data_IF_202217875249
#
_entry.id   IF_202217875249
#
_cell.length_a   1.000
_cell.length_b   1.000
_cell.length_c   1.000
_cell.angle_alpha   90.00
_cell.angle_beta   90.00
_cell.angle_gamma   90.00
#
_symmetry.space_group_name_H-M   'P 1'
#
loop_
_entity.id
_entity.type
_entity.pdbx_description
1 polymer ?
#
# COMPACT_ATOMS: atom_id res chain seq x y z
N UNK A 1 47.40 -20.65 -3.77
CA UNK A 1 46.80 -19.71 -4.04
C UNK A 1 45.85 -19.79 -4.57
N UNK A 2 44.73 -19.29 -4.27
CA UNK A 2 42.90 -20.00 -4.39
C UNK A 2 42.50 -18.81 -5.33
N UNK A 3 42.88 -18.65 -6.23
CA UNK A 3 42.24 -17.44 -7.54
C UNK A 3 40.70 -17.54 -6.77
N UNK A 4 39.98 -15.98 -6.29
CA UNK A 4 39.14 -15.68 -6.22
C UNK A 4 38.21 -15.70 -7.74
N UNK A 5 37.17 -16.40 -7.78
CA UNK A 5 36.80 -16.05 -9.16
C UNK A 5 35.93 -14.16 -9.21
N UNK A 6 36.51 -14.23 -10.78
CA UNK A 6 36.17 -12.74 -11.19
C UNK A 6 34.87 -12.60 -10.64
N UNK A 7 34.22 -11.29 -10.08
CA UNK A 7 33.00 -10.97 -9.52
C UNK A 7 32.34 -11.11 -11.25
N UNK A 8 30.99 -11.20 -11.15
CA UNK A 8 30.35 -11.37 -12.49
C UNK A 8 30.02 -9.35 -12.23
N UNK A 9 29.79 -9.11 -13.64
CA UNK A 9 29.93 -7.56 -14.27
C UNK A 9 28.76 -6.99 -13.05
N UNK A 10 29.57 -5.83 -12.30
CA UNK A 10 28.66 -5.31 -11.52
C UNK A 10 27.81 -4.00 -12.74
N UNK A 11 26.53 -4.53 -12.91
CA UNK A 11 25.67 -3.76 -13.47
C UNK A 11 25.84 -1.93 -12.97
N UNK A 12 26.07 -1.31 -14.52
CA UNK A 12 26.20 -0.14 -13.98
C UNK A 12 24.98 0.83 -13.33
N UNK A 13 25.39 1.77 -12.39
CA UNK A 13 24.57 2.10 -11.38
C UNK A 13 22.65 2.63 -11.86
N UNK A 14 22.93 3.07 -12.81
CA UNK A 14 21.41 3.48 -13.65
C UNK A 14 20.76 2.02 -14.06
N UNK A 15 21.52 1.17 -14.25
CA UNK A 15 20.59 0.13 -14.84
C UNK A 15 20.20 -0.70 -13.96
N UNK A 16 20.72 -0.82 -12.79
CA UNK A 16 20.42 -1.31 -11.15
C UNK A 16 19.12 -0.63 -10.78
N UNK A 17 18.97 0.90 -10.63
CA UNK A 17 17.94 1.79 -10.41
C UNK A 17 16.44 1.71 -11.44
N UNK A 18 16.97 1.54 -12.46
CA UNK A 18 15.82 1.01 -13.77
C UNK A 18 15.55 -0.33 -13.08
N UNK A 19 15.93 -1.77 -12.90
CA UNK A 19 15.41 -2.19 -12.88
C UNK A 19 14.61 -2.92 -11.77
N UNK A 20 15.15 -2.11 -10.65
CA UNK A 20 13.98 -1.92 -9.33
C UNK A 20 13.31 -1.44 -9.42
N UNK A 21 12.65 0.02 -10.24
CA UNK A 21 11.39 0.78 -10.58
C UNK A 21 11.04 -0.30 -11.15
N UNK A 22 11.14 -0.99 -12.40
CA UNK A 22 10.85 -1.76 -13.03
C UNK A 22 9.98 -2.80 -12.80
N UNK A 23 10.46 -3.75 -11.83
CA UNK A 23 9.99 -4.83 -10.80
C UNK A 23 9.13 -4.34 -9.93
N UNK A 24 9.32 -3.29 -9.51
CA UNK A 24 8.04 -3.11 -8.45
C UNK A 24 6.87 -2.40 -8.91
N UNK A 25 7.06 -1.31 -10.62
CA UNK A 25 5.86 -0.92 -11.04
C UNK A 25 5.51 -2.67 -12.39
N UNK A 26 6.32 -3.55 -11.92
CA UNK A 26 5.52 -4.75 -12.87
C UNK A 26 4.74 -5.76 -12.21
N UNK A 27 4.90 -6.26 -10.41
CA UNK A 27 4.47 -6.47 -9.49
C UNK A 27 3.03 -5.42 -9.63
N UNK A 28 3.56 -4.05 -9.56
CA UNK A 28 1.73 -3.25 -9.19
C UNK A 28 0.83 -3.45 -10.26
N UNK A 29 1.21 -3.41 -11.37
CA UNK A 29 0.56 -3.52 -12.58
C UNK A 29 -0.19 -4.59 -12.94
N UNK A 30 0.68 -5.99 -12.26
CA UNK A 30 0.31 -6.81 -12.48
C UNK A 30 -0.64 -7.22 -11.50
N UNK A 31 -0.13 -6.89 -10.77
CA UNK A 31 -1.67 -7.02 -9.63
C UNK A 31 -3.07 -6.59 -9.52
N UNK A 32 -3.05 -4.90 -10.75
CA UNK A 32 -3.76 -4.30 -10.36
C UNK A 32 -4.41 -4.98 -11.97
N UNK A 33 -4.22 -5.18 -12.73
CA UNK A 33 -4.76 -6.36 -14.05
C UNK A 33 -4.85 -7.27 -13.51
N UNK A 34 -4.65 -8.26 -12.62
CA UNK A 34 -5.22 -9.50 -12.13
C UNK A 34 -6.24 -8.91 -11.38
N UNK A 35 -6.46 -7.88 -10.63
CA UNK A 35 -7.74 -7.42 -9.98
C UNK A 35 -8.85 -6.71 -10.97
N UNK A 36 -8.65 -6.07 -11.71
CA UNK A 36 -9.71 -5.62 -13.03
C UNK A 36 -9.77 -6.72 -14.04
N UNK A 37 -8.93 -7.69 -14.31
CA UNK A 37 -9.29 -8.65 -15.53
C UNK A 37 -9.16 -9.99 -14.93
N UNK A 38 -8.33 -10.41 -13.94
CA UNK A 38 -8.34 -12.04 -13.87
C UNK A 38 -9.64 -12.39 -12.55
N UNK A 39 -10.44 -11.55 -11.78
CA UNK A 39 -10.81 -11.61 -10.87
C UNK A 39 -12.45 -11.84 -11.38
N UNK A 40 -12.75 -11.22 -12.17
CA UNK A 40 -14.25 -10.91 -12.91
C UNK A 40 -14.44 -12.61 -13.78
N UNK A 41 -12.86 -12.85 -14.51
CA UNK A 41 -13.17 -13.70 -15.11
C UNK A 41 -13.18 -15.06 -14.15
N UNK A 42 -13.10 -15.19 -13.28
CA UNK A 42 -13.58 -16.07 -11.99
C UNK A 42 -14.60 -16.07 -11.16
N UNK A 43 -15.85 -15.34 -11.48
CA UNK A 43 -16.59 -14.66 -11.04
C UNK A 43 -16.80 -13.92 -9.72
N UNK A 44 -15.36 -13.67 -9.64
CA UNK A 44 -15.52 -13.03 -8.58
C UNK A 44 -15.93 -11.31 -8.46
N UNK A 45 -17.02 -10.70 -7.94
CA UNK A 45 -17.24 -9.53 -7.39
C UNK A 45 -15.82 -8.65 -7.33
N UNK A 46 -15.90 -7.65 -8.14
CA UNK A 46 -15.27 -6.56 -8.02
C UNK A 46 -15.63 -5.35 -7.10
N UNK A 47 -15.62 -5.84 -5.61
CA UNK A 47 -16.11 -5.36 -4.44
C UNK A 47 -15.01 -5.83 -3.36
N UNK A 48 -14.70 -4.71 -2.71
CA UNK A 48 -13.97 -5.18 -1.17
C UNK A 48 -15.06 -5.67 -0.61
N UNK A 49 -16.18 -5.55 -0.22
CA UNK A 49 -17.20 -5.50 0.31
C UNK A 49 -17.81 -6.65 0.43
N UNK A 50 -17.99 -7.17 -1.04
CA UNK A 50 -18.53 -8.67 -1.24
C UNK A 50 -17.89 -9.64 -1.59
N UNK A 51 -16.78 -9.07 -2.62
CA UNK A 51 -15.88 -10.40 -2.23
C UNK A 51 -14.54 -10.17 -1.35
N UNK A 52 -14.87 -9.93 -0.25
CA UNK A 52 -13.59 -9.53 0.90
C UNK A 52 -13.03 -10.74 0.90
N UNK A 53 -13.26 -11.68 0.97
CA UNK A 53 -12.15 -13.38 1.23
C UNK A 53 -11.45 -13.20 0.08
N UNK A 54 -12.56 -13.71 -1.25
CA UNK A 54 -11.29 -13.76 -2.43
C UNK A 54 -10.42 -12.85 -2.66
N UNK A 55 -11.01 -11.13 -2.58
CA UNK A 55 -9.59 -10.48 -2.47
C UNK A 55 -8.64 -10.50 -1.81
N UNK A 56 -8.78 -11.34 -0.51
CA UNK A 56 -7.88 -11.03 1.09
C UNK A 56 -6.71 -12.10 0.43
N UNK A 57 -7.50 -13.73 -0.32
CA UNK A 57 -6.86 -14.18 -0.62
C UNK A 57 -5.76 -13.90 -1.77
N UNK A 58 -6.52 -13.05 -2.57
CA UNK A 58 -5.63 -12.75 -3.99
C UNK A 58 -4.18 -11.77 -3.70
N UNK A 59 -4.84 -10.45 -2.65
CA UNK A 59 -3.06 -9.90 -2.02
C UNK A 59 -2.44 -10.48 -1.31
N UNK A 60 -2.93 -11.47 -0.61
CA UNK A 60 -2.08 -12.04 0.27
C UNK A 60 -1.09 -12.76 -0.79
N UNK A 61 -1.16 -13.55 -1.84
CA UNK A 61 -0.99 -14.54 -3.01
C UNK A 61 -0.07 -13.54 -3.22
N UNK A 62 -0.08 -12.01 -4.05
CA UNK A 62 0.76 -11.10 -4.06
C UNK A 62 1.73 -10.40 -2.88
N UNK A 63 1.20 -10.03 -2.05
CA UNK A 63 2.10 -9.71 -0.87
C UNK A 63 3.60 -11.24 -1.01
N UNK A 64 3.00 -12.58 -0.78
CA UNK A 64 4.20 -13.54 -0.78
C UNK A 64 4.76 -13.25 -1.75
N UNK A 65 4.13 -13.14 -3.16
CA UNK A 65 5.58 -12.93 -4.68
C UNK A 65 6.25 -11.59 -4.03
N UNK A 66 6.08 -10.34 -3.48
CA UNK A 66 6.62 -9.36 -3.49
C UNK A 66 7.66 -9.74 -2.35
N UNK A 67 7.01 -11.14 -1.21
CA UNK A 67 8.61 -10.93 -0.02
C UNK A 67 9.47 -11.66 -1.07
N UNK A 68 9.23 -12.54 -1.48
CA UNK A 68 10.05 -13.41 -2.42
C UNK A 68 10.86 -13.03 -3.86
N UNK A 69 10.20 -12.09 -4.40
CA UNK A 69 11.46 -11.05 -4.87
C UNK A 69 12.08 -10.28 -4.84
N UNK A 70 11.83 -9.75 -3.38
CA UNK A 70 12.57 -8.63 -3.04
C UNK A 70 13.49 -9.22 -1.49
N UNK A 71 13.39 -10.17 -1.55
CA UNK A 71 13.96 -11.05 -0.62
C UNK A 71 15.33 -10.61 0.18
N UNK A 72 16.40 -10.59 -0.72
CA UNK A 72 17.56 -10.45 -0.28
C UNK A 72 17.47 -8.52 0.17
N UNK A 73 16.94 -7.56 -0.25
CA UNK A 73 16.10 -6.26 0.25
C UNK A 73 16.05 -6.28 2.01
N UNK A 74 15.09 -6.99 1.91
CA UNK A 74 14.15 -6.91 3.27
C UNK A 74 14.99 -7.92 4.19
N UNK A 75 16.22 -8.81 4.10
CA UNK A 75 16.62 -9.48 5.23
C UNK A 75 18.07 -8.77 5.45
N UNK A 76 18.41 -7.71 4.85
CA UNK A 76 18.96 -6.89 5.06
C UNK A 76 18.79 -5.42 6.01
N UNK A 77 17.39 -5.35 5.72
CA UNK A 77 16.86 -4.30 6.34
C UNK A 77 17.22 -3.97 7.80
N UNK A 78 17.92 -3.14 8.00
CA UNK A 78 18.61 -3.26 9.56
C UNK A 78 17.26 -2.55 10.60
N UNK A 79 16.56 -1.91 10.28
CA UNK A 79 15.72 -0.81 10.66
C UNK A 79 14.15 -1.46 11.65
N UNK A 80 14.25 -3.11 10.62
CA UNK A 80 13.01 -4.18 11.35
C UNK A 80 13.65 -4.55 12.93
N UNK A 81 13.33 -4.09 13.66
CA UNK A 81 14.02 -4.58 14.66
C UNK A 81 12.47 -5.84 15.13
N UNK A 82 13.58 -7.03 15.73
CA UNK A 82 12.87 -8.16 15.99
C UNK A 82 12.70 -7.91 17.69
N UNK A 83 12.29 -7.24 18.19
CA UNK A 83 12.19 -7.31 19.25
C UNK A 83 10.93 -7.20 19.89
N UNK A 84 10.49 -7.37 21.43
CA UNK A 84 9.33 -7.23 22.33
C UNK A 84 8.28 -6.06 21.86
N UNK A 85 9.39 -4.74 21.54
CA UNK A 85 8.48 -3.51 21.57
C UNK A 85 7.97 -3.51 19.94
N UNK A 86 8.63 -4.34 18.79
CA UNK A 86 8.20 -4.44 17.17
C UNK A 86 6.69 -5.28 17.41
N UNK A 87 6.83 -6.39 18.41
CA UNK A 87 5.71 -7.81 18.46
C UNK A 87 4.38 -6.89 19.32
N UNK A 88 4.76 -5.81 20.36
CA UNK A 88 3.49 -4.57 20.94
C UNK A 88 3.23 -3.55 20.07
N UNK A 89 3.72 -3.26 19.22
CA UNK A 89 3.63 -2.07 18.20
C UNK A 89 2.37 -2.94 17.16
N UNK A 90 3.48 -4.37 16.36
CA UNK A 90 2.19 -4.72 15.79
C UNK A 90 0.80 -5.43 15.81
N UNK A 91 0.97 -5.53 17.05
CA UNK A 91 -0.34 -6.23 18.45
C UNK A 91 -1.35 -5.10 18.75
N UNK A 92 -0.62 -3.76 19.04
CA UNK A 92 -1.22 -2.15 19.07
C UNK A 92 -2.04 -2.47 17.91
N UNK A 93 -1.60 -2.43 16.53
CA UNK A 93 -1.64 -1.66 15.06
C UNK A 93 -3.07 -3.06 15.08
N UNK A 94 -3.06 -4.04 14.72
CA UNK A 94 -3.52 -5.00 14.44
C UNK A 94 -5.03 -4.97 15.39
N UNK A 95 -4.78 -4.75 16.85
CA UNK A 95 -5.99 -4.47 17.91
C UNK A 95 -6.35 -3.19 17.79
N UNK A 96 -6.27 -2.04 17.27
CA UNK A 96 -6.67 -0.63 16.56
C UNK A 96 -7.16 -0.98 15.45
N UNK A 97 -6.96 -1.68 14.57
CA UNK A 97 -7.40 -1.63 12.90
C UNK A 97 -8.50 -2.85 13.24
N UNK A 98 -8.87 -3.48 14.01
CA UNK A 98 -9.70 -4.64 14.06
C UNK A 98 -11.18 -3.98 15.16
N UNK A 99 -10.24 -3.30 16.20
CA UNK A 99 -11.25 -2.69 16.93
C UNK A 99 -11.63 -1.54 16.22
N UNK A 100 -11.61 -0.68 15.62
CA UNK A 100 -12.17 -0.12 14.29
C UNK A 100 -13.13 -0.72 13.69
N UNK A 101 -12.63 -1.23 12.83
CA UNK A 101 -13.67 -2.20 11.88
C UNK A 101 -14.48 -3.11 12.02
N UNK A 102 -14.51 -3.77 13.55
CA UNK A 102 -15.50 -4.12 14.14
C UNK A 102 -16.55 -3.56 15.38
N UNK A 103 -15.96 -2.59 15.65
CA UNK A 103 -17.08 -1.73 16.78
C UNK A 103 -16.88 0.05 16.03
N UNK A 104 -16.34 0.51 15.98
CA UNK A 104 -16.18 2.02 15.61
C UNK A 104 -17.12 2.17 14.52
N UNK A 105 -16.55 1.39 13.12
CA UNK A 105 -17.28 1.94 12.02
C UNK A 105 -19.01 1.45 11.85
N UNK A 106 -19.17 0.06 12.54
CA UNK A 106 -20.71 -0.31 13.15
C UNK A 106 -21.33 0.44 13.13
N UNK A 107 -20.89 1.69 14.37
CA UNK A 107 -21.87 2.22 15.11
C UNK A 107 -21.99 4.07 14.54
N UNK A 108 -21.39 4.26 13.03
CA UNK A 108 -21.47 5.01 12.66
C UNK A 108 -22.84 4.83 11.32
N UNK A 109 -23.54 5.98 11.31
CA UNK A 109 -24.48 5.69 9.71
C UNK A 109 -23.83 5.44 8.30
N UNK A 110 -23.85 4.98 7.91
CA UNK A 110 -23.86 4.50 6.46
C UNK A 110 -23.81 5.84 5.36
N UNK A 111 -23.02 6.14 5.01
CA UNK A 111 -22.56 7.02 4.25
C UNK A 111 -23.67 6.76 3.01
N UNK A 112 -24.87 7.63 2.76
CA UNK A 112 -25.56 8.12 1.71
C UNK A 112 -24.50 8.81 0.49
N UNK A 113 -25.09 7.57 -0.40
CA UNK A 113 -24.53 7.88 -2.03
C UNK A 113 -25.49 8.73 -2.81
N UNK A 114 -25.56 10.24 -3.28
CA UNK A 114 -26.03 10.93 -3.88
C UNK A 114 -25.53 11.59 -5.33
N UNK A 115 -24.07 10.48 -5.52
CA UNK A 115 -24.16 11.47 -7.25
C UNK A 115 -24.20 9.97 -8.06
N UNK A 116 -24.52 10.73 -9.51
CA UNK A 116 -24.89 9.47 -10.53
C UNK A 116 -23.97 8.17 -10.92
N UNK A 117 -23.10 8.51 -10.13
CA UNK A 117 -21.87 7.42 -10.57
C UNK A 117 -22.12 6.08 -9.53
N UNK A 118 -21.43 5.14 -9.88
CA UNK A 118 -21.27 3.91 -9.16
C UNK A 118 -20.45 4.70 -7.60
N UNK A 119 -20.74 4.50 -6.38
CA UNK A 119 -20.30 4.87 -5.45
C UNK A 119 -18.96 3.79 -5.86
N UNK A 120 -17.34 4.26 -4.86
CA UNK A 120 -16.48 3.70 -5.02
C UNK A 120 -16.09 2.61 -3.65
N UNK A 121 -15.70 1.51 -3.45
CA UNK A 121 -16.12 0.80 -2.10
C UNK A 121 -15.53 1.42 -0.99
N UNK A 122 -14.68 2.63 -1.10
CA UNK A 122 -14.11 3.10 0.11
C UNK A 122 -15.16 3.97 0.73
N UNK A 123 -15.79 4.35 -0.08
CA UNK A 123 -17.57 5.09 0.42
C UNK A 123 -18.14 4.59 0.86
N UNK A 124 -18.55 3.80 0.73
CA UNK A 124 -19.51 2.38 0.68
C UNK A 124 -18.75 1.50 1.88
N UNK A 125 -17.84 1.86 2.42
CA UNK A 125 -17.84 0.83 3.12
C UNK A 125 -17.78 -0.12 4.35
N UNK A 126 -18.48 -0.89 4.07
CA UNK A 126 -18.95 -2.08 5.48
C UNK A 126 -17.52 -2.68 6.55
N UNK A 127 -17.74 -2.89 7.41
CA UNK A 127 -16.54 -3.93 8.29
C UNK A 127 -15.86 -4.66 7.40
N UNK A 128 -16.49 -5.49 6.32
CA UNK A 128 -15.79 -6.19 5.28
C UNK A 128 -14.77 -5.75 4.69
N UNK A 129 -14.77 -4.84 3.96
CA UNK A 129 -14.29 -3.90 3.09
C UNK A 129 -12.93 -3.39 3.87
N UNK A 130 -12.12 -3.53 5.01
CA UNK A 130 -10.93 -3.58 5.17
C UNK A 130 -10.31 -4.92 5.62
N UNK A 131 -10.53 -6.05 5.16
CA UNK A 131 -10.19 -7.40 5.72
C UNK A 131 -9.24 -7.09 4.29
N UNK A 132 -9.81 -7.11 2.94
CA UNK A 132 -8.90 -7.07 2.02
C UNK A 132 -8.42 -6.14 1.97
N UNK A 133 -8.39 -4.57 2.05
CA UNK A 133 -7.72 -3.92 2.31
C UNK A 133 -6.56 -3.49 2.93
N UNK A 134 -6.57 -3.89 4.27
CA UNK A 134 -5.57 -4.30 5.22
C UNK A 134 -4.50 -5.08 4.34
N UNK A 135 -4.86 -6.05 3.58
CA UNK A 135 -3.79 -7.30 2.87
C UNK A 135 -3.20 -6.57 1.16
N UNK A 136 -3.95 -5.69 1.03
CA UNK A 136 -4.13 -5.01 -0.23
C UNK A 136 -2.83 -3.77 0.16
N UNK A 137 -3.14 -3.11 1.39
CA UNK A 137 -2.24 -2.01 2.00
C UNK A 137 -1.02 -2.34 2.22
N UNK A 138 -0.68 -3.85 2.68
CA UNK A 138 0.36 -4.44 3.27
C UNK A 138 1.21 -4.78 1.88
N UNK A 139 0.72 -5.38 0.89
CA UNK A 139 0.98 -5.50 -0.33
C UNK A 139 2.31 -4.46 -0.67
N UNK A 140 0.82 -3.41 -0.89
CA UNK A 140 1.76 -2.38 -1.19
C UNK A 140 2.24 -1.37 -0.48
N UNK A 141 3.10 -1.27 0.87
CA UNK A 141 3.65 -1.28 1.70
C UNK A 141 4.66 -2.01 1.18
N UNK A 142 5.13 -2.94 1.33
CA UNK A 142 6.47 -4.40 0.98
C UNK A 142 6.56 -3.64 -0.03
N UNK A 143 6.25 -3.34 -1.26
CA UNK A 143 6.87 -2.75 -2.93
C UNK A 143 7.57 -0.95 -2.14
N UNK A 144 6.62 -0.61 -1.43
CA UNK A 144 7.22 0.71 -1.31
C UNK A 144 8.87 0.60 -0.24
N UNK A 145 8.94 -0.24 0.24
CA UNK A 145 10.06 -0.78 1.22
C UNK A 145 10.76 -1.45 0.21
N UNK A 146 10.46 -2.45 -0.62
CA UNK A 146 11.65 -2.76 -1.57
C UNK A 146 11.97 -1.05 -2.62
N UNK A 147 11.20 -0.49 -2.81
CA UNK A 147 11.81 0.89 -4.19
C UNK A 147 12.82 1.65 -3.01
N UNK A 148 12.09 1.76 -1.71
CA UNK A 148 12.93 2.67 -0.64
C UNK A 148 14.38 2.10 -0.53
N UNK A 149 14.58 0.64 -0.27
CA UNK A 149 15.59 0.03 0.00
C UNK A 149 16.69 -0.14 -1.14
N UNK A 150 15.57 -0.32 -2.03
CA UNK A 150 16.74 -0.47 -3.43
C UNK A 150 17.39 1.02 -3.87
N UNK A 151 16.69 2.18 -3.61
CA UNK A 151 17.41 3.20 -3.89
C UNK A 151 18.38 3.81 -3.08
N UNK A 152 18.38 3.25 -1.48
CA UNK A 152 18.98 3.62 -0.65
C UNK A 152 20.20 2.61 -0.88
N UNK A 153 20.39 1.81 -1.57
CA UNK A 153 21.24 0.41 -1.76
C UNK A 153 22.24 1.31 -2.64
N UNK A 154 22.02 2.26 -3.82
CA UNK A 154 22.21 3.49 -4.55
C UNK A 154 22.97 4.64 -4.37
N UNK A 155 22.81 5.01 -2.94
CA UNK A 155 23.58 5.77 -2.12
C UNK A 155 22.29 7.81 -2.12
N UNK A 156 20.91 6.67 -2.96
CA UNK A 156 20.40 7.96 -2.55
C UNK A 156 20.19 8.92 -1.57
N UNK A 157 19.93 9.74 -1.06
CA UNK A 157 20.07 10.72 -0.09
C UNK A 157 18.47 10.52 0.34
N UNK A 158 17.76 10.53 1.46
CA UNK A 158 16.31 10.47 1.86
C UNK A 158 15.94 11.46 1.23
N UNK A 159 16.07 12.60 1.14
CA UNK A 159 15.56 13.91 -0.01
C UNK A 159 14.95 12.81 -0.83
N UNK A 160 16.31 12.41 -1.82
CA UNK A 160 15.89 12.31 -3.58
C UNK A 160 14.62 11.42 -3.37
N UNK A 161 15.29 10.41 -2.48
CA UNK A 161 14.29 9.09 -2.60
C UNK A 161 12.96 9.30 -2.06
N UNK A 162 12.54 10.18 -1.29
CA UNK A 162 11.26 11.09 -0.87
C UNK A 162 10.60 11.25 -2.06
N UNK A 163 11.32 12.51 -2.71
CA UNK A 163 10.96 13.11 -3.73
C UNK A 163 10.55 12.07 -5.17
N UNK A 164 11.39 11.05 -5.50
CA UNK A 164 11.21 10.13 -6.64
C UNK A 164 10.10 9.43 -6.19
N UNK A 165 9.95 9.15 -4.59
CA UNK A 165 8.46 8.18 -4.47
C UNK A 165 7.54 8.91 -3.78
N UNK A 166 7.53 10.64 -3.99
CA UNK A 166 5.84 11.08 -4.36
C UNK A 166 5.78 11.71 -5.59
N UNK A 167 6.71 11.36 -6.50
CA UNK A 167 6.07 11.65 -7.90
C UNK A 167 5.56 10.06 -8.17
N UNK A 168 6.58 9.12 -8.25
CA UNK A 168 6.10 7.49 -9.11
C UNK A 168 4.44 6.84 -7.86
N UNK A 169 4.50 7.54 -6.69
CA UNK A 169 3.04 6.99 -5.60
C UNK A 169 2.16 7.79 -6.41
N UNK A 170 2.18 9.28 -6.60
CA UNK A 170 1.44 10.09 -7.45
C UNK A 170 1.13 9.76 -8.79
N UNK A 171 1.96 9.33 -9.58
CA UNK A 171 1.33 8.93 -11.01
C UNK A 171 1.34 7.52 -10.97
N UNK A 172 0.99 6.88 -10.38
CA UNK A 172 0.27 5.20 -9.97
C UNK A 172 -1.00 5.40 -9.60
N UNK A 173 -1.67 6.42 -9.00
CA UNK A 173 -2.78 6.68 -8.47
C UNK A 173 -3.81 7.40 -10.00
N UNK A 174 -2.62 7.67 -10.84
CA UNK A 174 -3.54 7.83 -12.06
C UNK A 174 -4.31 6.81 -12.49
N UNK A 175 -3.63 5.78 -12.39
CA UNK A 175 -4.21 4.37 -12.78
C UNK A 175 -5.83 4.35 -12.69
N UNK A 176 -6.07 4.96 -11.46
CA UNK A 176 -7.62 5.16 -11.20
C UNK A 176 -8.84 5.31 -11.75
N UNK A 177 -8.15 6.58 -12.92
CA UNK A 177 -9.02 6.80 -14.10
C UNK A 177 -9.64 6.04 -14.20
N UNK A 178 -8.55 4.73 -14.92
CA UNK A 178 -9.02 3.42 -16.20
C UNK A 178 -10.04 2.85 -15.37
N UNK A 179 -10.12 2.48 -13.74
CA UNK A 179 -11.10 2.09 -12.86
C UNK A 179 -12.56 3.09 -13.26
N UNK A 180 -13.04 3.59 -14.13
CA UNK A 180 -14.23 4.94 -14.16
C UNK A 180 -14.38 5.34 -13.13
N UNK A 181 -13.13 6.40 -12.14
CA UNK A 181 -13.18 7.08 -11.18
C UNK A 181 -13.68 8.50 -11.49
N UNK A 182 -14.30 9.30 -10.64
CA UNK A 182 -14.35 10.60 -11.05
C UNK A 182 -12.98 11.50 -10.83
N UNK A 183 -12.72 12.17 -11.59
CA UNK A 183 -10.89 13.20 -11.29
C UNK A 183 -10.96 13.86 -10.54
N UNK A 184 -12.03 14.51 -9.52
CA UNK A 184 -11.65 15.12 -8.49
C UNK A 184 -11.72 13.81 -7.43
N UNK A 185 -12.15 12.76 -7.57
CA UNK A 185 -11.40 11.38 -6.58
C UNK A 185 -9.91 10.82 -6.87
N UNK A 186 -9.53 11.24 -8.26
CA UNK A 186 -8.42 10.35 -8.90
C UNK A 186 -7.55 11.58 -8.49
N UNK A 187 -7.52 12.71 -8.31
CA UNK A 187 -6.99 14.05 -7.74
C UNK A 187 -6.57 13.63 -6.55
N UNK A 188 -7.34 13.42 -5.41
CA UNK A 188 -7.44 13.71 -4.09
C UNK A 188 -6.43 12.54 -3.63
N UNK A 189 -6.79 10.96 -4.44
CA UNK A 189 -5.98 10.19 -3.99
C UNK A 189 -4.39 10.05 -4.67
N UNK A 190 -4.25 10.64 -5.88
CA UNK A 190 -3.12 10.96 -6.54
C UNK A 190 -2.23 12.10 -5.07
N UNK A 191 -2.64 13.57 -4.80
CA UNK A 191 -2.22 14.31 -4.01
C UNK A 191 -2.09 13.13 -2.80
N UNK A 192 -2.26 12.80 -2.27
CA UNK A 192 -2.34 11.95 -0.79
C UNK A 192 -0.97 11.08 -0.83
N UNK A 193 -1.39 10.09 -1.91
CA UNK A 193 -0.51 9.53 -2.40
C UNK A 193 1.02 9.99 -2.42
N UNK A 194 1.02 10.81 -3.06
CA UNK A 194 2.66 12.11 -3.59
C UNK A 194 2.56 12.27 -2.01
N UNK A 195 2.13 12.74 -0.93
CA UNK A 195 2.54 13.38 0.10
C UNK A 195 2.97 12.00 1.21
N UNK A 196 2.28 11.45 1.09
CA UNK A 196 3.02 9.48 1.24
C UNK A 196 4.22 9.36 1.05
N UNK A 197 4.43 9.35 -0.39
CA UNK A 197 5.54 9.57 -0.91
C UNK A 197 7.22 10.30 -0.34
N UNK A 198 6.57 11.72 -0.17
CA UNK A 198 7.42 12.75 0.89
C UNK A 198 7.65 11.93 2.53
N UNK A 199 6.87 11.19 2.97
CA UNK A 199 6.51 10.90 4.63
C UNK A 199 7.33 9.45 4.36
N UNK A 200 6.99 8.63 3.91
CA UNK A 200 7.52 7.13 4.14
C UNK A 200 8.79 6.87 3.88
N UNK A 201 9.78 7.28 2.80
CA UNK A 201 10.67 7.25 3.07
C UNK A 201 12.21 7.08 4.13
N UNK A 202 11.46 7.80 4.91
CA UNK A 202 12.25 8.98 6.22
C UNK A 202 12.05 7.74 7.23
N UNK A 203 10.33 7.27 7.42
CA UNK A 203 9.95 6.40 8.49
C UNK A 203 10.90 4.96 7.99
N UNK A 204 10.60 4.79 6.79
CA UNK A 204 11.65 3.32 6.52
C UNK A 204 12.99 3.26 6.89
N UNK A 205 13.83 4.16 6.57
CA UNK A 205 15.01 4.52 7.02
C UNK A 205 15.91 4.75 7.82
N UNK A 206 15.32 5.43 8.89
CA UNK A 206 15.58 6.56 10.01
C UNK A 206 14.43 5.82 11.16
N UNK A 207 13.33 5.67 11.55
CA UNK A 207 12.91 4.88 12.71
C UNK A 207 12.72 3.54 12.35
N UNK A 208 13.12 3.12 13.95
CA UNK A 208 12.99 1.38 14.58
C UNK A 208 11.39 1.28 14.21
N UNK A 209 11.07 0.56 13.53
CA UNK A 209 9.77 -0.17 13.26
C UNK A 209 8.69 0.92 12.48
N UNK A 210 9.99 1.34 10.90
CA UNK A 210 9.20 2.62 10.43
C UNK A 210 7.87 1.74 9.74
N UNK A 211 8.26 0.40 9.09
CA UNK A 211 7.42 -0.44 8.38
C UNK A 211 5.65 -0.43 8.92
N UNK A 212 5.85 -0.66 10.10
CA UNK A 212 4.63 -0.34 11.26
C UNK A 212 4.15 0.95 11.19
N UNK A 213 4.88 1.94 11.11
CA UNK A 213 4.05 3.51 11.47
C UNK A 213 3.78 3.46 9.62
N UNK A 214 4.29 3.54 8.88
CA UNK A 214 3.91 3.72 7.49
C UNK A 214 2.83 3.15 7.26
N UNK A 215 2.60 1.57 7.29
CA UNK A 215 1.38 0.78 7.30
C UNK A 215 0.10 1.25 8.43
N UNK A 216 0.74 1.80 8.86
CA UNK A 216 -0.58 2.53 10.14
C UNK A 216 -1.11 3.46 9.10
N UNK A 217 -0.14 4.82 9.17
CA UNK A 217 -0.19 5.63 8.35
C UNK A 217 -1.19 5.69 7.32
N UNK A 218 -0.93 5.01 6.47
CA UNK A 218 -1.59 4.14 5.33
C UNK A 218 -3.40 3.59 5.18
N UNK A 219 -3.28 2.86 6.43
CA UNK A 219 -4.31 2.39 6.90
C UNK A 219 -5.35 3.54 7.55
N UNK A 220 -5.16 4.18 8.57
CA UNK A 220 -5.64 5.25 8.66
C UNK A 220 -5.97 6.31 8.02
N UNK A 221 -5.22 6.41 6.75
CA UNK A 221 -6.20 7.51 5.67
C UNK A 221 -7.28 6.72 5.27
N UNK A 222 -6.97 5.62 4.80
CA UNK A 222 -8.19 4.74 4.57
C UNK A 222 -9.62 4.69 5.30
N UNK A 223 -9.24 4.82 6.53
CA UNK A 223 -10.37 4.96 8.10
C UNK A 223 -10.52 6.36 7.86
N UNK A 224 -9.53 7.30 7.85
CA UNK A 224 -10.38 8.45 8.19
C UNK A 224 -11.17 8.80 6.41
N UNK A 225 -10.82 8.15 5.21
CA UNK A 225 -11.70 8.55 4.25
C UNK A 225 -12.92 7.95 4.46
N UNK A 226 -12.99 6.89 5.11
CA UNK A 226 -14.58 6.10 5.29
C UNK A 226 -15.27 7.19 6.68
N UNK A 227 -14.84 8.03 7.39
CA UNK A 227 -15.43 8.24 8.39
C UNK A 227 -15.49 9.95 8.18
N UNK A 228 -14.94 10.67 7.36
CA UNK A 228 -15.44 12.06 7.24
C UNK A 228 -16.82 11.93 6.64
N UNK A 229 -17.20 11.26 5.39
CA UNK A 229 -18.75 11.51 4.97
C UNK A 229 -19.60 11.00 5.98
N UNK A 230 -19.54 9.68 6.89
CA UNK A 230 -19.87 9.29 7.65
C UNK A 230 -20.83 10.37 9.05
N UNK A 231 -19.60 10.98 9.79
CA UNK A 231 -19.81 12.47 10.26
C UNK A 231 -20.22 13.42 9.80
N UNK A 232 -20.07 14.03 8.32
CA UNK A 232 -20.50 15.00 7.90
C UNK A 232 -21.56 15.23 7.12
N UNK A 233 -22.12 13.96 6.51
CA UNK A 233 -23.41 13.30 5.37
C UNK A 233 -24.36 12.92 6.63
N UNK A 234 -24.07 12.63 7.75
CA UNK A 234 -24.99 12.35 8.85
C UNK A 234 -26.51 13.18 8.82
N UNK A 235 -27.39 13.10 8.66
CA UNK A 235 -28.75 14.08 9.01
C UNK A 235 -28.31 14.80 10.92
N UNK A 236 -28.77 15.92 10.52
CA UNK A 236 -28.52 16.43 12.09
C UNK A 236 -29.85 15.67 12.84
N UNK A 237 -30.07 15.41 14.12
CA UNK A 237 -30.80 15.03 14.78
C UNK A 237 -32.33 15.52 14.68
#
# INVERSE_FOLDING_TARGET
MIERPALPYRLRPDAAIVRSVSQVAALWVASDAGFYFLLPMLGVQISYNSGSVAITLYYFFWSGIAVITFWDRYIHWVRFENRLASYLIWCAVFAGCTLFAAYVLPQLAPTKWTQPWTPPDVVVATPWYFLPKSVDILFQQLLIVALVLGLAEHRFSVRQISMTCAVLFGAMHLLLAFGGMPLGYVLRFMVAAAIFGLIFPSLILNVPNGFAFSYMAHWTYYAITVVMPRIFSAPSP
#
